data_IF_692352173788
#
_entry.id   IF_692352173788
#
_cell.length_a   1.000
_cell.length_b   1.000
_cell.length_c   1.000
_cell.angle_alpha   90.00
_cell.angle_beta   90.00
_cell.angle_gamma   90.00
#
_symmetry.space_group_name_H-M   'P 1'
#
loop_
_entity.id
_entity.type
_entity.pdbx_description
1 polymer ?
#
# COMPACT_ATOMS: atom_id res chain seq x y z
N UNK A 1 0.14 2.57 -7.46
CA UNK A 1 0.81 3.95 -7.68
C UNK A 1 0.36 3.94 -9.08
N UNK A 2 -0.57 5.23 -8.92
CA UNK A 2 -0.30 5.97 -10.64
C UNK A 2 0.00 7.85 -10.90
N UNK A 3 0.54 7.89 -9.67
CA UNK A 3 0.96 9.53 -9.73
C UNK A 3 2.46 9.73 -9.55
N UNK A 4 3.13 10.88 -10.00
CA UNK A 4 4.78 11.12 -9.38
C UNK A 4 4.33 11.89 -7.72
N UNK A 5 3.13 11.81 -7.63
CA UNK A 5 3.35 12.50 -6.05
C UNK A 5 3.13 10.83 -5.02
N UNK A 6 2.83 11.28 -3.62
CA UNK A 6 2.78 10.55 -2.72
C UNK A 6 1.60 10.34 -2.13
N UNK A 7 1.05 9.39 -2.39
CA UNK A 7 -0.44 8.54 -2.09
C UNK A 7 -0.27 8.30 -0.76
N UNK A 8 -1.89 8.31 0.00
CA UNK A 8 -1.75 7.17 1.14
C UNK A 8 -2.81 6.45 1.11
N UNK A 9 -3.24 5.94 2.48
CA UNK A 9 -4.35 4.64 2.51
C UNK A 9 -3.91 4.23 3.74
N UNK A 10 -5.31 3.48 4.43
CA UNK A 10 -5.26 2.32 5.76
C UNK A 10 -4.99 1.05 5.03
N UNK A 11 -5.13 0.60 6.04
CA UNK A 11 -4.82 -1.14 5.97
C UNK A 11 -5.80 -1.70 7.06
N UNK A 12 -6.52 -2.69 6.22
CA UNK A 12 -7.35 -3.49 7.19
C UNK A 12 -7.24 -4.61 7.45
N UNK A 13 -7.43 -5.49 8.40
CA UNK A 13 -7.22 -6.58 8.85
C UNK A 13 -7.71 -7.06 10.44
N UNK A 14 -7.18 -7.94 10.50
CA UNK A 14 -7.68 -8.57 11.83
C UNK A 14 -6.18 -8.75 13.09
N UNK A 15 -6.79 -8.53 14.34
CA UNK A 15 -5.77 -8.60 15.52
C UNK A 15 -6.34 -9.36 16.54
N UNK A 16 -5.48 -10.87 16.31
CA UNK A 16 -5.87 -11.75 17.59
C UNK A 16 -5.11 -11.36 18.84
N UNK A 17 -5.90 -10.76 19.71
CA UNK A 17 -5.23 -10.44 21.11
C UNK A 17 -4.99 -11.84 21.59
N UNK A 18 -5.50 -13.53 21.92
CA UNK A 18 -4.89 -14.68 22.42
C UNK A 18 -3.56 -14.86 21.49
N UNK A 19 -4.04 -14.80 20.33
CA UNK A 19 -2.46 -15.08 19.57
C UNK A 19 -1.50 -14.66 19.11
N UNK A 20 -1.51 -13.10 19.90
CA UNK A 20 -0.82 -12.13 19.02
C UNK A 20 -0.14 -12.09 18.62
N UNK A 21 -1.36 -12.30 16.94
CA UNK A 21 -0.87 -12.09 15.82
C UNK A 21 -2.39 -11.32 15.17
N UNK A 22 -1.22 -10.20 14.25
CA UNK A 22 -1.62 -8.92 13.43
C UNK A 22 -1.31 -9.87 12.39
N UNK A 23 -2.94 -9.71 11.24
CA UNK A 23 -3.31 -9.94 9.88
C UNK A 23 -3.46 -8.88 8.71
N UNK A 24 -2.75 -8.24 8.06
CA UNK A 24 -3.02 -7.38 7.10
C UNK A 24 -3.43 -8.19 5.75
N UNK A 25 -4.88 -7.72 5.49
CA UNK A 25 -6.14 -8.15 4.86
C UNK A 25 -5.91 -7.46 2.93
N UNK A 26 -6.25 -6.34 3.58
CA UNK A 26 -6.70 -5.44 2.82
C UNK A 26 -6.46 -4.19 2.45
N UNK A 27 -5.48 -3.15 1.58
CA UNK A 27 -5.08 -1.88 1.69
C UNK A 27 -6.58 -1.01 1.00
N UNK A 28 -6.64 -0.04 1.72
CA UNK A 28 -7.87 1.17 1.37
C UNK A 28 -7.13 2.28 0.94
N UNK A 29 -7.41 2.52 -0.64
CA UNK A 29 -6.61 3.79 -0.69
C UNK A 29 -7.42 4.65 -0.08
N UNK A 30 -7.00 6.23 0.21
CA UNK A 30 -7.40 7.37 0.38
C UNK A 30 -7.76 8.37 -0.93
N UNK A 31 -8.71 8.30 -1.47
CA UNK A 31 -8.38 8.74 -3.37
C UNK A 31 -9.04 10.62 -3.18
N UNK A 32 -7.88 10.52 -2.24
CA UNK A 32 -7.83 12.72 -1.73
C UNK A 32 -6.51 12.69 -2.59
N UNK A 33 -6.48 14.22 -2.51
CA UNK A 33 -4.95 14.73 -2.56
C UNK A 33 -3.98 15.48 -1.31
N UNK A 34 -2.91 15.06 -1.10
CA UNK A 34 -2.50 15.38 0.13
C UNK A 34 -2.79 16.57 0.40
N UNK A 35 -3.11 16.36 1.60
CA UNK A 35 -3.40 17.62 2.62
C UNK A 35 -4.49 18.85 2.01
N UNK A 36 -5.31 18.20 1.66
CA UNK A 36 -6.79 18.50 1.31
C UNK A 36 -8.09 17.70 2.10
N UNK A 37 -7.64 18.66 3.52
CA UNK A 37 -8.79 18.71 4.54
C UNK A 37 -10.37 19.23 4.26
N UNK A 38 -10.75 19.21 2.90
CA UNK A 38 -12.14 19.45 3.28
C UNK A 38 -12.35 18.21 2.57
N UNK A 39 -12.13 17.31 1.42
CA UNK A 39 -12.09 15.89 1.35
C UNK A 39 -11.72 14.75 2.17
N UNK A 40 -10.94 15.38 3.57
CA UNK A 40 -10.37 14.14 4.07
C UNK A 40 -11.71 13.23 5.28
N UNK A 41 -13.00 14.08 5.47
CA UNK A 41 -13.80 13.64 6.48
C UNK A 41 -14.71 12.85 5.71
N UNK A 42 -15.17 12.62 4.26
CA UNK A 42 -15.49 11.81 3.39
C UNK A 42 -14.98 10.90 3.01
N UNK A 43 -13.89 10.71 2.89
CA UNK A 43 -12.88 9.82 2.50
C UNK A 43 -12.44 8.66 3.63
N UNK A 44 -12.63 9.04 5.04
CA UNK A 44 -12.53 8.43 5.63
C UNK A 44 -13.65 7.97 6.11
N UNK A 45 -14.76 8.73 6.04
CA UNK A 45 -15.88 7.70 6.56
C UNK A 45 -16.24 6.57 5.06
N UNK A 46 -16.38 7.18 4.30
CA UNK A 46 -16.23 6.29 3.36
C UNK A 46 -15.28 4.97 3.33
N UNK A 47 -14.29 5.12 3.59
CA UNK A 47 -13.21 4.46 4.20
C UNK A 47 -13.90 3.45 5.22
N UNK A 48 -14.12 3.82 6.13
CA UNK A 48 -14.61 3.05 7.68
C UNK A 48 -15.87 2.54 7.35
N UNK A 49 -17.08 2.26 6.26
CA UNK A 49 -17.85 1.96 5.91
C UNK A 49 -17.53 0.65 5.34
N UNK A 50 -16.43 0.73 4.50
CA UNK A 50 -15.75 -0.36 3.45
C UNK A 50 -15.44 -1.37 4.33
N UNK A 51 -14.85 -1.12 5.41
CA UNK A 51 -14.15 -1.77 6.66
C UNK A 51 -15.12 -2.59 7.00
N UNK A 52 -16.29 -2.00 8.01
CA UNK A 52 -17.00 -2.42 8.53
C UNK A 52 -18.09 -3.30 7.62
N UNK A 53 -18.17 -3.25 6.40
CA UNK A 53 -18.96 -4.50 5.53
C UNK A 53 -17.80 -5.54 4.95
N UNK A 54 -16.62 -5.61 5.38
CA UNK A 54 -16.07 -6.45 5.04
C UNK A 54 -15.29 -7.67 6.05
N UNK A 55 -16.03 -6.79 7.48
CA UNK A 55 -15.67 -6.97 9.36
C UNK A 55 -14.08 -6.80 9.25
N UNK A 56 -13.43 -5.77 8.93
CA UNK A 56 -12.17 -5.52 9.08
C UNK A 56 -12.52 -3.98 10.34
N UNK A 57 -10.94 -4.04 10.93
CA UNK A 57 -10.69 -3.03 11.59
C UNK A 57 -9.40 -2.24 11.03
N UNK A 58 -9.13 -1.32 11.08
CA UNK A 58 -7.90 -0.52 11.18
C UNK A 58 -7.11 -1.09 11.59
N UNK A 59 -5.89 -1.73 11.16
CA UNK A 59 -4.28 -2.21 11.95
C UNK A 59 -3.34 -1.33 12.02
N UNK A 60 -3.64 -0.29 10.84
CA UNK A 60 -2.38 0.49 10.47
C UNK A 60 -2.88 1.55 9.01
N UNK A 61 -1.71 1.98 8.66
CA UNK A 61 -1.91 2.96 7.50
C UNK A 61 -0.62 2.73 6.37
N UNK A 62 -0.71 3.32 5.05
CA UNK A 62 0.50 3.13 4.65
C UNK A 62 0.50 4.57 3.48
N UNK A 63 1.78 4.52 3.22
CA UNK A 63 1.94 5.98 1.91
C UNK A 63 2.54 5.38 1.25
N UNK A 64 3.51 6.24 0.19
CA UNK A 64 4.37 5.69 -0.69
C UNK A 64 5.52 7.18 -0.71
N UNK A 65 6.99 6.95 -1.16
CA UNK A 65 7.99 7.48 -1.40
C UNK A 65 8.44 7.63 -2.72
N UNK A 66 7.79 7.51 -3.67
CA UNK A 66 7.62 7.44 -5.23
C UNK A 66 9.05 7.16 -5.31
N UNK A 67 9.92 8.07 -5.36
CA UNK A 67 11.48 8.35 -5.76
C UNK A 67 12.26 7.87 -4.98
N UNK A 68 12.19 7.72 -3.20
CA UNK A 68 13.21 7.83 -2.38
C UNK A 68 12.83 6.67 -1.67
N UNK A 69 13.57 6.37 -0.62
CA UNK A 69 13.87 4.95 -0.71
C UNK A 69 13.25 4.50 0.76
N UNK A 70 12.15 3.51 1.27
CA UNK A 70 11.22 3.17 2.01
C UNK A 70 11.59 3.75 4.03
N UNK A 71 12.87 4.25 3.90
CA UNK A 71 12.89 4.55 4.77
C UNK A 71 12.21 5.54 5.90
N UNK A 72 11.65 5.46 7.07
CA UNK A 72 10.82 6.22 7.86
C UNK A 72 11.39 8.03 7.96
N UNK A 73 10.86 9.03 6.96
CA UNK A 73 11.45 10.09 7.99
C UNK A 73 11.26 10.71 9.43
N UNK A 74 11.33 11.82 9.85
CA UNK A 74 10.92 12.16 11.14
C UNK A 74 9.35 12.42 11.53
N UNK A 75 8.79 13.01 9.95
CA UNK A 75 7.21 13.38 9.56
C UNK A 75 6.85 12.13 9.75
N UNK A 76 6.95 11.26 9.22
CA UNK A 76 6.40 9.88 9.32
C UNK A 76 6.47 9.01 10.29
N UNK A 77 7.55 9.09 11.39
CA UNK A 77 8.00 9.03 13.05
C UNK A 77 6.73 9.23 13.48
N UNK A 78 6.37 11.03 13.22
CA UNK A 78 5.48 11.77 14.70
C UNK A 78 3.92 11.31 14.28
N UNK A 79 4.09 11.35 12.74
CA UNK A 79 2.42 10.62 12.48
C UNK A 79 2.11 9.08 12.46
N UNK A 80 3.40 8.12 12.86
CA UNK A 80 3.03 6.82 13.19
C UNK A 80 3.07 6.90 14.48
N UNK A 81 3.57 7.70 15.70
CA UNK A 81 3.78 7.82 17.34
C UNK A 81 1.86 8.05 16.97
N UNK A 82 1.24 9.43 16.34
CA UNK A 82 -0.20 9.63 16.74
C UNK A 82 -1.10 8.92 16.27
N UNK A 83 -1.27 7.65 15.38
CA UNK A 83 -1.50 6.58 14.93
C UNK A 83 -1.27 5.42 15.94
N UNK A 84 -0.10 5.61 16.66
CA UNK A 84 -0.10 4.48 17.42
C UNK A 84 -0.78 4.91 19.25
N UNK A 85 -0.91 5.89 19.73
CA UNK A 85 -1.15 6.50 20.64
C UNK A 85 -3.30 6.60 20.35
N UNK A 86 -3.62 6.92 19.05
CA UNK A 86 -5.24 6.69 18.84
C UNK A 86 -5.19 5.29 18.85
N UNK A 87 -4.73 4.56 18.50
CA UNK A 87 -5.32 2.76 18.57
C UNK A 87 -4.36 2.46 19.56
N UNK A 88 -3.97 2.78 20.85
CA UNK A 88 -4.00 2.25 21.74
C UNK A 88 -4.86 1.72 22.76
N UNK A 89 -6.19 2.72 22.32
CA UNK A 89 -7.46 2.65 22.80
C UNK A 89 -7.45 2.93 24.29
N UNK A 90 -8.33 2.92 25.19
CA UNK A 90 -8.49 3.71 26.79
C UNK A 90 -8.21 2.37 27.71
N UNK A 91 -7.82 0.79 27.19
CA UNK A 91 -7.55 -0.43 28.01
C UNK A 91 -7.07 -1.23 26.98
N UNK A 92 -6.09 -2.40 27.75
CA UNK A 92 -5.35 -3.52 26.68
C UNK A 92 -6.28 -4.34 26.22
N UNK A 93 -7.66 -4.32 26.33
CA UNK A 93 -8.78 -5.13 25.69
C UNK A 93 -9.34 -4.57 24.34
N UNK A 94 -9.17 -2.63 24.41
CA UNK A 94 -9.25 -2.05 23.02
C UNK A 94 -7.99 -1.71 22.17
N UNK A 95 -6.57 -2.62 22.80
CA UNK A 95 -5.39 -2.46 21.94
C UNK A 95 -4.96 -2.87 20.44
N UNK A 96 -5.10 -2.00 19.85
CA UNK A 96 -5.09 -2.66 18.48
C UNK A 96 -3.45 -2.06 17.67
N UNK A 97 -2.59 -2.88 17.34
CA UNK A 97 -1.38 -2.40 16.86
C UNK A 97 -1.59 -1.70 16.07
N UNK A 98 -0.69 -0.99 15.66
CA UNK A 98 -0.96 0.26 14.58
C UNK A 98 0.62 -0.29 13.70
N UNK A 99 0.73 -0.39 12.30
CA UNK A 99 1.88 -0.62 11.58
C UNK A 99 1.68 0.64 10.57
N UNK A 100 2.58 0.95 10.35
CA UNK A 100 3.29 1.94 9.23
C UNK A 100 3.48 1.46 8.01
N UNK A 101 3.45 1.36 7.09
CA UNK A 101 4.08 0.95 5.64
C UNK A 101 4.64 1.70 4.48
N UNK A 102 6.07 1.73 4.19
CA UNK A 102 5.66 2.76 3.09
C UNK A 102 6.31 1.81 1.78
N UNK A 103 5.44 2.61 0.85
CA UNK A 103 5.60 1.76 -0.51
C UNK A 103 6.57 2.70 -1.41
N UNK A 104 8.16 2.71 -2.23
CA UNK A 104 8.54 2.98 -2.87
C UNK A 104 8.82 2.21 -4.04
N UNK A 105 7.89 2.74 -5.11
CA UNK A 105 7.61 2.19 -6.56
C UNK A 105 8.88 2.37 -7.34
N UNK A 106 9.47 3.79 -7.70
CA UNK A 106 10.38 4.21 -8.48
C UNK A 106 11.49 4.53 -7.52
N UNK A 107 12.23 3.92 -6.63
CA UNK A 107 13.69 4.66 -6.51
C UNK A 107 14.11 3.30 -7.79
N UNK A 108 15.43 4.35 -8.48
CA UNK A 108 16.48 4.29 -8.98
C UNK A 108 17.45 3.18 -7.87
N UNK A 109 17.24 1.73 -8.13
CA UNK A 109 18.13 0.12 -7.94
C UNK A 109 18.51 -0.31 -9.03
N UNK A 110 20.14 0.13 -9.57
CA UNK A 110 20.49 -0.95 -10.34
C UNK A 110 20.50 -2.49 -10.33
N UNK A 111 20.24 -2.80 -9.36
CA UNK A 111 20.33 -4.31 -9.19
C UNK A 111 18.96 -4.71 -9.20
N UNK A 112 17.59 -4.00 -9.14
CA UNK A 112 16.09 -4.31 -8.82
C UNK A 112 15.07 -3.53 -9.28
N UNK A 113 14.22 -3.96 -10.22
CA UNK A 113 12.71 -2.85 -11.05
C UNK A 113 11.58 -3.37 -9.65
N UNK A 114 12.00 -4.08 -8.68
CA UNK A 114 11.20 -4.13 -7.59
C UNK A 114 10.66 -2.90 -7.25
N UNK A 115 9.35 -2.53 -6.71
CA UNK A 115 8.81 -1.57 -5.60
C UNK A 115 9.63 -2.41 -4.33
N UNK A 116 10.02 -1.45 -3.49
CA UNK A 116 10.35 -1.79 -2.01
C UNK A 116 9.32 -1.42 -0.68
N UNK A 117 9.10 -1.97 -0.04
CA UNK A 117 8.18 -1.82 0.99
C UNK A 117 9.10 -1.91 2.12
N UNK A 118 8.54 -1.38 3.52
CA UNK A 118 9.02 -1.40 4.61
C UNK A 118 7.58 -1.54 5.72
N UNK A 119 7.55 -1.97 6.83
CA UNK A 119 6.63 -1.89 7.83
C UNK A 119 7.56 -1.44 8.56
N UNK A 120 7.09 -0.73 9.49
CA UNK A 120 7.41 -0.54 10.55
C UNK A 120 6.50 0.04 11.54
N UNK A 121 6.92 0.17 13.15
CA UNK A 121 6.42 0.80 14.58
C UNK A 121 7.23 1.97 14.39
N UNK A 122 6.79 2.91 15.37
CA UNK A 122 7.97 3.64 16.41
C UNK A 122 7.86 3.68 17.44
N UNK A 123 8.99 2.85 18.03
CA UNK A 123 9.07 2.59 19.76
C UNK A 123 9.12 4.42 20.67
N UNK A 124 8.20 4.82 21.21
CA UNK A 124 8.16 5.76 21.97
C UNK A 124 10.03 6.04 22.27
N UNK A 125 10.73 7.68 22.72
CA UNK A 125 11.47 8.02 23.75
C UNK A 125 11.11 7.15 24.82
N UNK A 126 12.24 7.16 25.35
CA UNK A 126 12.71 6.45 27.27
C UNK A 126 11.85 7.88 28.07
N UNK A 127 11.09 7.33 29.13
CA UNK A 127 10.71 8.57 29.73
C UNK A 127 11.30 9.71 30.68
N UNK A 128 12.53 8.81 31.13
CA UNK A 128 13.72 9.85 31.19
C UNK A 128 14.70 10.90 30.09
N UNK A 129 13.85 11.06 29.16
CA UNK A 129 14.28 11.84 27.57
C UNK A 129 13.36 11.80 26.83
N UNK A 130 11.98 12.59 26.97
CA UNK A 130 10.74 12.86 26.68
C UNK A 130 10.99 13.34 25.34
N UNK A 131 11.82 14.30 25.06
CA UNK A 131 12.60 15.36 23.99
C UNK A 131 13.34 14.64 22.81
N UNK A 132 13.53 13.56 22.85
CA UNK A 132 14.28 12.43 22.02
C UNK A 132 12.97 12.27 20.66
N UNK A 133 13.62 11.71 19.67
CA UNK A 133 13.15 11.63 18.67
C UNK A 133 12.65 10.19 19.03
N UNK A 134 11.13 9.40 18.62
CA UNK A 134 10.39 7.77 18.27
C UNK A 134 11.71 6.93 17.60
N UNK A 135 12.08 6.23 17.55
CA UNK A 135 13.09 5.50 16.67
C UNK A 135 12.23 4.35 15.99
N UNK A 136 12.60 4.80 14.95
CA UNK A 136 11.89 3.50 13.80
C UNK A 136 12.13 2.30 13.70
N UNK A 137 11.14 1.07 14.02
CA UNK A 137 11.78 -0.32 14.12
C UNK A 137 10.78 -1.07 13.42
N UNK A 138 12.08 -1.10 12.28
CA UNK A 138 11.27 -2.35 10.94
C UNK A 138 10.54 -3.55 11.88
N UNK A 139 9.90 -4.01 11.15
CA UNK A 139 8.84 -5.13 11.33
C UNK A 139 9.63 -6.35 10.00
N UNK A 140 9.23 -7.58 11.11
CA UNK A 140 9.59 -8.57 10.34
C UNK A 140 7.70 -9.36 9.97
N UNK A 141 7.97 -9.62 8.91
CA UNK A 141 6.49 -10.21 8.60
C UNK A 141 6.57 -11.53 7.52
N UNK A 142 5.16 -12.34 7.45
CA UNK A 142 5.09 -13.48 6.63
C UNK A 142 4.08 -12.60 5.65
N UNK A 143 4.15 -12.99 4.24
CA UNK A 143 3.34 -12.53 3.33
C UNK A 143 2.82 -14.20 2.69
N UNK A 144 1.59 -14.48 2.69
CA UNK A 144 0.78 -15.28 2.54
C UNK A 144 0.18 -14.97 1.19
N UNK A 145 0.50 -15.45 0.06
CA UNK A 145 -0.17 -15.08 -1.83
C UNK A 145 -1.50 -15.93 -1.11
N UNK A 146 -2.83 -15.16 -1.53
CA UNK A 146 -4.45 -15.16 -2.02
C UNK A 146 -3.77 -16.48 -3.43
N UNK A 147 -5.41 -16.98 -3.41
CA UNK A 147 -5.58 -18.23 -4.24
C UNK A 147 -5.78 -17.63 -6.06
N UNK A 148 -6.52 -16.60 -5.67
CA UNK A 148 -6.69 -15.72 -7.22
C UNK A 148 -7.19 -14.61 -6.55
N UNK A 149 -7.38 -13.75 -7.72
CA UNK A 149 -8.36 -12.21 -7.24
C UNK A 149 -9.98 -12.30 -7.30
N UNK A 150 -10.07 -11.25 -6.25
CA UNK A 150 -11.40 -11.17 -5.69
C UNK A 150 -12.60 -10.35 -6.69
N UNK A 151 -13.58 -10.14 -7.38
CA UNK A 151 -14.53 -9.58 -7.94
C UNK A 151 -14.36 -7.78 -7.35
N UNK A 152 -14.39 -7.99 -5.91
CA UNK A 152 -14.18 -6.70 -5.43
C UNK A 152 -12.45 -5.88 -5.57
N UNK A 153 -11.79 -6.44 -5.43
CA UNK A 153 -10.00 -6.05 -5.90
C UNK A 153 -10.20 -5.28 -7.07
N UNK A 154 -10.49 -6.12 -8.32
CA UNK A 154 -10.92 -5.64 -9.08
C UNK A 154 -11.74 -4.27 -9.98
N UNK A 155 -13.02 -4.28 -8.47
CA UNK A 155 -13.34 -2.76 -8.84
C UNK A 155 -12.78 -1.80 -8.27
N UNK A 156 -12.34 -1.86 -7.11
CA UNK A 156 -11.27 -1.33 -6.75
C UNK A 156 -10.14 -0.64 -7.76
N UNK A 157 -9.06 -1.78 -8.20
CA UNK A 157 -8.50 -1.06 -8.99
C UNK A 157 -9.52 -0.24 -9.97
N UNK A 158 -10.38 -0.08 -10.46
CA UNK A 158 -11.46 0.43 -11.73
C UNK A 158 -11.83 1.68 -11.27
N UNK A 159 -11.93 1.83 -9.69
CA UNK A 159 -12.20 3.11 -9.17
C UNK A 159 -10.83 3.85 -8.74
N UNK A 160 -9.93 3.41 -8.59
CA UNK A 160 -8.72 3.97 -8.81
C UNK A 160 -7.98 4.46 -9.89
N UNK A 161 -8.56 3.96 -11.29
CA UNK A 161 -7.80 4.24 -12.30
C UNK A 161 -8.49 5.02 -12.66
N UNK A 162 -10.12 4.96 -12.41
CA UNK A 162 -10.95 6.43 -12.78
C UNK A 162 -10.04 7.59 -12.10
N UNK A 163 -10.22 7.74 -11.06
CA UNK A 163 -9.75 8.65 -9.58
C UNK A 163 -8.72 9.65 -10.35
N UNK A 164 -7.31 8.61 -10.76
CA UNK A 164 -6.26 9.07 -11.15
C UNK A 164 -6.17 9.48 -12.86
N UNK A 165 -7.37 9.34 -12.97
CA UNK A 165 -7.47 9.41 -15.01
C UNK A 165 -7.17 10.99 -15.13
N UNK A 166 -6.08 11.55 -15.90
CA UNK A 166 -6.52 13.07 -15.98
C UNK A 166 -5.68 13.76 -14.75
N UNK A 167 -5.51 13.33 -13.75
CA UNK A 167 -4.79 13.64 -12.54
C UNK A 167 -3.21 14.60 -13.26
N UNK A 168 -3.08 15.72 -13.11
CA UNK A 168 -1.92 16.49 -13.20
C UNK A 168 -0.71 16.16 -13.48
N UNK A 169 -0.33 14.84 -12.33
CA UNK A 169 1.11 14.58 -11.68
C UNK A 169 0.76 12.86 -12.14
N UNK A 170 -0.57 12.36 -13.16
CA UNK A 170 -0.59 11.00 -13.45
C UNK A 170 0.78 10.74 -14.44
N UNK A 171 1.05 9.59 -13.87
CA UNK A 171 2.17 9.00 -14.43
C UNK A 171 2.30 8.29 -15.99
N UNK A 172 2.84 8.91 -16.88
CA UNK A 172 2.97 8.26 -17.96
C UNK A 172 3.62 6.79 -18.06
N UNK A 173 3.04 5.86 -17.92
CA UNK A 173 3.43 4.35 -18.51
C UNK A 173 4.14 4.25 -19.64
N UNK A 174 4.26 4.78 -20.92
CA UNK A 174 4.89 4.76 -21.41
C UNK A 174 6.55 5.14 -21.85
N UNK A 175 6.25 6.18 -20.94
CA UNK A 175 7.64 6.80 -20.64
C UNK A 175 9.16 5.80 -20.53
N UNK A 176 10.38 5.99 -20.47
CA UNK A 176 11.56 5.00 -19.97
C UNK A 176 11.39 5.29 -18.37
N UNK A 177 11.99 3.78 -17.39
CA UNK A 177 12.34 3.87 -16.43
C UNK A 177 14.18 3.79 -16.43
N UNK A 178 14.79 4.43 -16.21
CA UNK A 178 15.87 4.90 -15.85
C UNK A 178 16.27 4.26 -14.66
N UNK A 179 17.21 3.54 -14.28
CA UNK A 179 18.40 2.97 -15.80
C UNK A 179 18.20 1.88 -16.46
N UNK A 180 17.07 1.09 -16.50
CA UNK A 180 16.95 -0.37 -16.94
C UNK A 180 16.83 -0.37 -18.39
N UNK A 181 16.32 0.78 -19.26
CA UNK A 181 15.96 0.96 -20.39
C UNK A 181 14.47 0.04 -20.50
N UNK A 182 13.72 0.48 -19.37
CA UNK A 182 12.17 -0.12 -19.91
C UNK A 182 10.97 1.04 -19.77
N UNK A 183 10.44 0.91 -19.88
CA UNK A 183 9.40 1.66 -19.78
C UNK A 183 8.37 1.54 -18.06
N UNK A 184 7.88 2.60 -17.79
CA UNK A 184 7.12 2.43 -16.37
C UNK A 184 5.80 1.03 -16.36
N UNK A 185 5.66 0.61 -17.48
CA UNK A 185 4.45 -0.05 -18.00
C UNK A 185 5.74 -1.48 -17.65
N UNK A 186 6.58 -1.56 -18.48
CA UNK A 186 7.20 -3.11 -18.17
C UNK A 186 7.74 -3.45 -16.39
N UNK A 187 8.20 -1.98 -15.93
CA UNK A 187 8.39 -1.98 -14.74
C UNK A 187 7.45 -2.59 -13.74
N UNK A 188 6.33 -2.00 -13.96
CA UNK A 188 4.65 -2.17 -13.10
C UNK A 188 5.08 -4.01 -13.23
N UNK A 189 4.63 -4.31 -14.63
CA UNK A 189 4.35 -5.75 -14.76
C UNK A 189 5.36 -6.74 -14.04
N UNK A 190 6.66 -6.17 -14.43
CA UNK A 190 8.39 -6.95 -13.63
C UNK A 190 7.63 -7.72 -12.19
N UNK A 191 7.87 -5.70 -11.21
CA UNK A 191 8.08 -5.82 -10.43
C UNK A 191 6.51 -6.50 -9.65
N UNK A 192 5.32 -6.62 -10.24
CA UNK A 192 3.98 -7.28 -9.60
C UNK A 192 3.92 -8.77 -9.63
N UNK A 193 4.65 -9.30 -10.94
CA UNK A 193 4.14 -10.65 -11.71
C UNK A 193 4.61 -11.37 -10.63
N UNK A 194 5.37 -11.54 -9.35
CA UNK A 194 6.44 -12.62 -8.28
C UNK A 194 4.93 -12.03 -6.98
N UNK A 195 4.19 -11.29 -7.00
CA UNK A 195 3.28 -10.93 -6.01
C UNK A 195 1.52 -11.21 -6.01
N UNK A 196 1.45 -11.91 -7.51
CA UNK A 196 0.03 -11.74 -8.20
C UNK A 196 -0.52 -13.39 -7.44
N UNK A 197 -1.37 -13.28 -7.50
CA UNK A 197 -2.65 -14.56 -6.34
C UNK A 197 -1.75 -15.93 -7.22
N UNK A 198 -1.64 -16.93 -6.58
CA UNK A 198 -1.33 -18.33 -7.36
C UNK A 198 -1.33 -18.92 -8.33
N UNK A 199 -3.02 -18.17 -9.13
CA UNK A 199 -3.65 -18.69 -10.02
C UNK A 199 -2.99 -17.57 -10.79
N UNK A 200 -2.12 -16.77 -10.93
CA UNK A 200 -1.73 -15.59 -11.87
C UNK A 200 -0.32 -15.19 -12.28
N UNK A 201 0.42 -17.07 -11.28
CA UNK A 201 1.96 -17.22 -11.38
C UNK A 201 2.40 -18.14 -12.34
N UNK A 202 1.50 -18.84 -13.41
CA UNK A 202 1.81 -19.59 -14.33
C UNK A 202 2.50 -19.48 -15.72
N UNK A 203 3.16 -20.05 -16.19
CA UNK A 203 4.17 -19.68 -17.22
C UNK A 203 3.34 -19.47 -18.48
N UNK A 204 3.27 -19.08 -19.56
CA UNK A 204 2.62 -19.35 -20.53
C UNK A 204 2.79 -20.41 -21.56
N UNK A 205 1.70 -21.22 -21.71
CA UNK A 205 1.59 -22.86 -21.97
C UNK A 205 0.28 -23.51 -21.91
N UNK A 206 -0.23 -23.46 -20.68
CA UNK A 206 -1.79 -23.98 -20.81
C UNK A 206 -2.47 -23.07 -20.57
N UNK A 207 -3.84 -23.63 -20.72
CA UNK A 207 -5.03 -22.93 -20.23
C UNK A 207 -4.89 -21.89 -19.47
N UNK A 208 -4.28 -21.82 -18.16
CA UNK A 208 -3.87 -20.57 -17.55
C UNK A 208 -3.14 -19.66 -17.73
N UNK A 209 -2.30 -19.36 -18.97
CA UNK A 209 -1.43 -18.37 -19.56
C UNK A 209 -2.33 -17.61 -20.42
N UNK A 210 -3.59 -17.76 -20.41
CA UNK A 210 -4.73 -16.71 -21.06
C UNK A 210 -5.03 -15.84 -19.87
N UNK A 211 -5.02 -16.50 -18.56
CA UNK A 211 -6.24 -16.20 -17.37
C UNK A 211 -5.26 -14.95 -17.54
N UNK A 212 -3.64 -14.70 -17.39
CA UNK A 212 -2.48 -14.15 -16.67
C UNK A 212 -2.61 -13.04 -18.03
N UNK A 213 -2.96 -13.55 -19.75
CA UNK A 213 -2.58 -12.52 -20.52
C UNK A 213 -3.61 -11.35 -20.55
N UNK A 214 -4.89 -12.11 -20.08
CA UNK A 214 -6.38 -11.14 -19.63
C UNK A 214 -6.48 -10.16 -18.50
N UNK A 215 -5.68 -10.63 -17.78
CA UNK A 215 -5.29 -9.73 -16.32
C UNK A 215 -4.29 -8.89 -16.99
N UNK A 216 -2.89 -8.80 -17.42
CA UNK A 216 -2.45 -7.59 -18.33
C UNK A 216 -2.99 -6.89 -18.81
N UNK A 217 -3.91 -7.30 -20.16
CA UNK A 217 -4.44 -6.47 -20.67
C UNK A 217 -5.58 -5.69 -19.88
N UNK A 218 -6.28 -6.12 -19.13
CA UNK A 218 -7.12 -5.43 -18.08
C UNK A 218 -6.38 -4.07 -17.13
N UNK A 219 -5.14 -4.78 -17.04
CA UNK A 219 -4.52 -3.61 -15.78
C UNK A 219 -4.04 -2.66 -17.09
N UNK A 220 -3.11 -2.87 -18.15
CA UNK A 220 -2.86 -1.65 -19.50
C UNK A 220 -4.29 -1.24 -19.48
N UNK A 221 -5.47 -1.85 -19.92
CA UNK A 221 -6.30 -0.52 -20.62
C UNK A 221 -6.53 0.49 -19.24
N UNK A 222 -7.00 -0.57 -18.04
CA UNK A 222 -7.10 0.82 -16.87
C UNK A 222 -6.35 1.88 -16.89
N UNK A 223 -4.54 1.87 -17.38
CA UNK A 223 -3.90 2.37 -16.53
C UNK A 223 -3.10 3.46 -18.45
N UNK A 224 -3.20 2.38 -19.28
CA UNK A 224 -2.65 3.21 -20.50
C UNK A 224 -4.22 3.09 -21.48
N UNK A 225 -4.95 3.98 -21.07
CA UNK A 225 -6.33 3.92 -22.23
C UNK A 225 -5.75 4.62 -23.30
N UNK A 226 -5.96 3.63 -24.34
CA UNK A 226 -5.76 4.17 -26.06
C UNK A 226 -6.83 5.42 -26.25
#
# INVERSE_FOLDING_TARGET
HLTESEVVGYLGGTWDIAAHNLSILQAFPCRGRLGDKEAAPAIEEEIRESLEQRHLAVVGWYHSHPKAPPQPSLRDCNCQMDYQITMKGESDSSYTPCVGLICSPYVKDESCVDAKYLAYWVMPPPDHRPNEYGRPMQMMYNVAQDSFLTQDLLMEMRLLSEYYRGSPDALNFCKDFEPHNLSFWEKLKRSLTSKLPRDLQVTSGDTQGQAVDHFWEFVKGLIMPV
#
